data_IF_679929220291
#
_entry.id   IF_679929220291
#
_cell.length_a   1.000
_cell.length_b   1.000
_cell.length_c   1.000
_cell.angle_alpha   90.00
_cell.angle_beta   90.00
_cell.angle_gamma   90.00
#
_symmetry.space_group_name_H-M   'P 1'
#
loop_
_entity.id
_entity.type
_entity.pdbx_description
1 polymer ?
#
# COMPACT_ATOMS: atom_id res chain seq x y z
N UNK A 1 -11.55 -25.54 -17.24
CA UNK A 1 -10.44 -24.56 -16.80
C UNK A 1 -10.78 -23.08 -18.02
N UNK A 2 -11.43 -22.01 -17.46
CA UNK A 2 -11.56 -20.61 -18.20
C UNK A 2 -9.95 -20.12 -17.66
N UNK A 3 -9.25 -19.81 -18.54
CA UNK A 3 -8.20 -18.81 -18.82
C UNK A 3 -8.86 -17.76 -19.07
N UNK A 4 -8.99 -16.99 -17.57
CA UNK A 4 -9.58 -15.55 -17.60
C UNK A 4 -8.43 -14.71 -18.17
N UNK A 5 -7.87 -13.81 -19.45
CA UNK A 5 -7.04 -13.36 -19.78
C UNK A 5 -7.81 -11.55 -19.46
N UNK A 6 -7.47 -11.28 -18.37
CA UNK A 6 -7.19 -9.83 -17.73
C UNK A 6 -6.29 -9.07 -18.84
N UNK A 7 -7.43 -8.15 -19.46
CA UNK A 7 -7.03 -7.18 -20.41
C UNK A 7 -6.58 -5.57 -20.05
N UNK A 8 -5.59 -5.08 -19.54
CA UNK A 8 -5.42 -3.65 -19.63
C UNK A 8 -6.49 -2.36 -18.97
N UNK A 9 -6.24 -1.83 -18.02
CA UNK A 9 -6.07 -0.82 -17.35
C UNK A 9 -5.12 0.27 -17.77
N UNK A 10 -6.05 1.29 -18.27
CA UNK A 10 -5.29 2.80 -18.42
C UNK A 10 -5.71 3.67 -17.08
N UNK A 11 -4.52 4.32 -16.48
CA UNK A 11 -4.68 5.17 -15.70
C UNK A 11 -5.37 6.21 -16.01
N UNK A 12 -6.44 7.09 -15.89
CA UNK A 12 -6.82 8.40 -15.97
C UNK A 12 -6.53 9.22 -15.05
N UNK A 13 -5.27 10.07 -15.04
CA UNK A 13 -6.03 11.31 -14.04
C UNK A 13 -6.43 12.36 -15.12
N UNK A 14 -7.59 12.57 -13.57
CA UNK A 14 -8.78 14.26 -14.00
C UNK A 14 -8.33 14.90 -13.31
N UNK A 15 -7.82 15.98 -14.16
CA UNK A 15 -7.50 17.18 -13.21
C UNK A 15 -9.08 17.75 -13.07
N UNK A 16 -9.32 17.86 -12.40
CA UNK A 16 -11.17 18.73 -11.84
C UNK A 16 -10.56 19.39 -10.83
N UNK A 17 -11.67 20.96 -10.77
CA UNK A 17 -11.63 21.74 -9.45
C UNK A 17 -11.71 21.54 -8.42
N UNK A 18 -11.54 22.20 -7.28
CA UNK A 18 -10.88 21.34 -6.13
C UNK A 18 -12.66 21.53 -5.15
N UNK A 19 -13.78 21.26 -5.74
CA UNK A 19 -15.06 20.46 -5.30
C UNK A 19 -15.34 19.58 -5.87
N UNK A 20 -14.78 19.01 -6.79
CA UNK A 20 -15.12 18.00 -7.49
C UNK A 20 -13.81 16.77 -7.79
N UNK A 21 -12.98 16.60 -6.89
CA UNK A 21 -12.54 15.50 -6.43
C UNK A 21 -12.95 14.15 -6.07
N UNK A 22 -13.88 14.01 -6.86
CA UNK A 22 -14.48 12.22 -6.62
C UNK A 22 -14.16 11.16 -6.16
N UNK A 23 -12.62 11.04 -7.18
CA UNK A 23 -11.80 9.72 -6.84
C UNK A 23 -10.89 10.49 -5.17
N UNK A 24 -10.50 11.38 -4.96
CA UNK A 24 -10.35 11.66 -3.37
C UNK A 24 -11.46 11.22 -2.35
N UNK A 25 -12.65 11.83 -2.63
CA UNK A 25 -13.97 11.85 -1.37
C UNK A 25 -14.27 10.24 -1.22
N UNK A 26 -14.51 9.57 -2.86
CA UNK A 26 -14.61 8.40 -2.38
C UNK A 26 -13.55 7.35 -1.80
N UNK A 27 -12.39 7.70 -2.30
CA UNK A 27 -10.99 6.77 -1.79
C UNK A 27 -10.50 7.38 0.06
N UNK A 28 -11.13 8.56 -0.02
CA UNK A 28 -11.40 8.41 1.56
C UNK A 28 -12.33 8.01 2.40
N UNK A 29 -14.03 7.69 2.26
CA UNK A 29 -14.60 7.24 2.01
C UNK A 29 -14.44 5.65 2.48
N UNK A 30 -14.21 4.93 1.03
CA UNK A 30 -13.84 3.44 1.30
C UNK A 30 -12.60 3.08 2.23
N UNK A 31 -11.53 3.88 2.51
CA UNK A 31 -10.62 3.96 3.24
C UNK A 31 -11.14 3.60 4.69
N UNK A 32 -12.37 4.49 4.95
CA UNK A 32 -12.99 4.65 6.19
C UNK A 32 -13.75 3.28 6.53
N UNK A 33 -14.14 2.61 5.22
CA UNK A 33 -14.84 1.35 5.59
C UNK A 33 -14.22 0.35 6.30
N UNK A 34 -12.69 -0.02 5.09
CA UNK A 34 -11.71 -0.80 5.67
C UNK A 34 -10.83 -0.73 6.89
N UNK A 35 -11.22 0.57 7.55
CA UNK A 35 -10.48 0.85 9.12
C UNK A 35 -11.94 0.59 10.08
N UNK A 36 -13.12 0.14 9.67
CA UNK A 36 -14.15 0.43 10.35
C UNK A 36 -14.60 -1.87 10.46
N UNK A 37 -13.62 -2.40 9.89
CA UNK A 37 -13.24 -4.44 10.09
C UNK A 37 -13.34 -4.03 11.26
N UNK A 38 -13.47 -5.18 12.12
CA UNK A 38 -13.17 -5.49 13.41
C UNK A 38 -11.43 -6.04 13.64
N UNK A 39 -11.00 -6.80 12.08
CA UNK A 39 -10.08 -7.35 12.29
C UNK A 39 -8.82 -6.39 11.94
N UNK A 40 -9.58 -5.15 12.09
CA UNK A 40 -8.20 -4.18 11.30
C UNK A 40 -7.94 -3.17 12.88
N UNK A 41 -6.87 -2.80 13.37
CA UNK A 41 -6.40 -2.59 14.36
C UNK A 41 -5.71 -1.42 14.26
N UNK A 42 -5.88 -0.60 14.99
CA UNK A 42 -5.40 1.02 14.86
C UNK A 42 -4.88 1.83 16.15
N UNK A 43 -3.92 2.22 16.39
CA UNK A 43 -3.18 3.13 17.46
C UNK A 43 -2.44 4.17 16.94
N UNK A 44 -2.12 5.20 18.31
CA UNK A 44 -1.07 6.49 17.98
C UNK A 44 -0.14 5.63 18.79
N UNK A 45 1.07 5.44 18.69
CA UNK A 45 2.21 5.05 19.11
C UNK A 45 3.47 5.81 17.90
N UNK A 46 4.60 6.38 19.43
CA UNK A 46 5.95 6.63 18.63
C UNK A 46 5.75 7.84 17.67
N UNK A 47 5.01 8.18 17.58
CA UNK A 47 4.94 9.17 16.40
C UNK A 47 4.12 8.85 15.32
N UNK A 48 3.65 7.74 15.31
CA UNK A 48 3.00 7.61 13.95
C UNK A 48 1.40 7.02 14.02
N UNK A 49 0.69 6.99 13.50
CA UNK A 49 -0.42 6.69 13.31
C UNK A 49 -0.86 5.15 12.68
N UNK A 50 -0.66 4.05 13.77
CA UNK A 50 -0.66 2.97 13.21
C UNK A 50 -1.91 2.21 12.50
N UNK A 51 -1.82 1.40 11.55
CA UNK A 51 -3.30 0.32 10.97
C UNK A 51 -2.50 -1.11 10.62
N UNK A 52 -2.94 -1.80 11.21
CA UNK A 52 -2.82 -3.39 10.86
C UNK A 52 -3.65 -3.72 10.53
N UNK A 53 -3.86 -4.02 9.07
CA UNK A 53 -4.97 -4.20 8.56
C UNK A 53 -4.83 -6.05 8.64
N UNK A 54 -3.77 -7.15 8.68
CA UNK A 54 -4.04 -8.30 9.02
C UNK A 54 -2.81 -8.28 10.19
N UNK A 55 -2.10 -9.90 10.92
CA UNK A 55 -1.01 -10.00 11.08
C UNK A 55 -0.17 -10.15 10.10
N UNK A 56 1.19 -9.26 9.81
CA UNK A 56 2.04 -9.36 9.63
C UNK A 56 2.36 -8.29 8.33
N UNK A 57 0.96 -7.48 8.33
CA UNK A 57 0.77 -6.08 7.41
C UNK A 57 0.20 -5.47 7.85
N UNK A 58 1.16 -3.79 7.78
CA UNK A 58 0.40 -2.87 8.32
C UNK A 58 1.09 -1.57 7.64
N UNK A 59 0.42 -0.15 8.17
CA UNK A 59 0.78 0.94 7.56
C UNK A 59 1.34 1.97 8.92
N UNK A 60 2.16 2.57 8.45
CA UNK A 60 2.51 3.85 9.76
C UNK A 60 2.18 5.04 9.10
N UNK A 61 1.24 6.38 9.28
CA UNK A 61 1.74 7.13 8.97
C UNK A 61 2.05 8.18 10.26
N UNK A 62 3.40 8.86 9.63
CA UNK A 62 3.65 9.98 10.42
C UNK A 62 2.87 11.15 11.10
N UNK A 63 2.44 11.06 12.04
CA UNK A 63 1.99 12.19 12.86
C UNK A 63 2.12 13.68 12.25
N UNK A 64 3.73 13.82 12.05
CA UNK A 64 4.44 14.66 11.90
C UNK A 64 5.19 15.18 10.28
N UNK A 65 4.22 14.73 9.14
CA UNK A 65 5.11 14.65 8.28
C UNK A 65 5.88 15.64 7.78
N UNK A 66 6.88 15.35 7.01
CA UNK A 66 8.22 16.22 6.39
C UNK A 66 9.23 17.14 7.82
N UNK A 67 8.43 16.65 8.98
CA UNK A 67 9.97 16.36 10.38
C UNK A 67 10.53 15.22 10.46
N UNK A 68 10.45 14.36 9.48
CA UNK A 68 10.60 12.59 9.83
C UNK A 68 11.18 12.35 8.39
N UNK A 69 11.96 11.29 8.34
CA UNK A 69 12.45 11.14 6.77
C UNK A 69 12.22 9.67 6.93
N UNK A 70 10.86 9.32 7.22
CA UNK A 70 10.15 8.05 7.17
C UNK A 70 8.47 8.74 7.41
N UNK A 71 7.93 8.81 6.55
CA UNK A 71 6.68 9.80 6.62
C UNK A 71 5.29 8.27 6.53
N UNK A 72 5.87 7.47 5.31
CA UNK A 72 5.12 6.67 5.43
C UNK A 72 5.73 5.17 6.04
N UNK A 73 5.37 4.02 6.40
CA UNK A 73 6.12 2.94 6.49
C UNK A 73 5.04 1.85 6.21
N UNK A 74 5.40 1.36 5.06
CA UNK A 74 4.83 -0.59 4.92
C UNK A 74 5.51 -1.53 5.75
N UNK A 75 4.68 -2.26 6.12
CA UNK A 75 5.38 -3.24 6.46
C UNK A 75 5.01 -4.84 6.47
N UNK A 76 5.79 -5.38 6.08
CA UNK A 76 5.08 -6.98 5.46
C UNK A 76 6.38 -7.72 6.53
N UNK A 77 5.63 -9.15 6.59
CA UNK A 77 6.57 -10.14 7.32
C UNK A 77 8.22 -10.40 5.89
N UNK A 78 9.22 -10.76 6.40
CA UNK A 78 10.17 -10.93 5.78
C UNK A 78 10.38 -12.24 5.89
N UNK A 79 10.03 -13.27 6.42
CA UNK A 79 10.51 -14.70 6.20
C UNK A 79 10.17 -14.99 5.12
N UNK A 80 9.15 -14.85 4.26
CA UNK A 80 8.31 -15.40 2.95
C UNK A 80 9.86 -14.79 1.95
N UNK A 81 10.05 -13.69 2.13
CA UNK A 81 11.14 -12.84 0.80
C UNK A 81 12.52 -13.28 1.82
N UNK A 82 13.29 -13.94 2.96
CA UNK A 82 13.94 -14.40 3.32
C UNK A 82 14.21 -15.80 2.91
N UNK A 83 13.86 -16.50 2.74
CA UNK A 83 13.10 -18.08 2.26
C UNK A 83 13.16 -18.13 0.67
N UNK A 84 12.85 -16.76 0.29
CA UNK A 84 13.18 -16.40 -1.35
C UNK A 84 14.30 -15.86 -1.68
N UNK A 85 15.59 -16.19 -0.26
CA UNK A 85 17.03 -15.30 -1.21
C UNK A 85 17.18 -13.87 -0.87
N UNK A 86 16.49 -13.14 -0.24
CA UNK A 86 16.60 -11.79 0.36
C UNK A 86 17.64 -11.51 0.68
N UNK A 87 18.68 -10.84 0.25
CA UNK A 87 20.24 -10.07 0.79
C UNK A 87 19.97 -9.23 1.66
N UNK A 88 19.32 -8.95 2.87
CA UNK A 88 20.02 -7.72 3.27
C UNK A 88 20.55 -6.54 3.45
N UNK A 89 21.89 -6.90 2.86
CA UNK A 89 23.14 -6.29 2.64
C UNK A 89 22.75 -5.39 1.25
N UNK A 90 21.70 -5.71 0.46
CA UNK A 90 21.19 -5.01 -1.17
C UNK A 90 20.17 -4.32 -1.04
N UNK A 91 19.72 -4.33 0.05
CA UNK A 91 18.30 -3.34 -0.03
C UNK A 91 18.91 -2.24 0.19
N UNK A 92 17.79 -1.41 -0.72
CA UNK A 92 17.54 -0.10 -1.12
C UNK A 92 17.87 0.75 0.45
N UNK A 93 18.18 2.29 0.15
CA UNK A 93 17.93 2.99 1.52
C UNK A 93 16.51 2.99 2.35
N UNK A 94 15.35 3.05 1.57
CA UNK A 94 14.15 2.71 2.36
C UNK A 94 13.84 1.45 2.82
N UNK A 95 14.60 0.74 2.08
CA UNK A 95 14.19 -0.83 2.94
C UNK A 95 15.03 -1.13 3.91
N UNK A 96 14.11 -2.00 5.26
CA UNK A 96 14.93 -2.53 6.38
C UNK A 96 14.28 -3.78 6.51
N UNK A 97 15.09 -4.64 7.33
CA UNK A 97 14.67 -5.66 8.43
C UNK A 97 14.54 -5.08 9.95
N UNK A 98 13.60 -5.15 10.34
CA UNK A 98 13.78 -5.05 11.62
C UNK A 98 12.58 -5.71 12.19
N UNK A 99 13.52 -6.32 13.07
CA UNK A 99 12.18 -7.49 13.97
C UNK A 99 12.01 -9.02 12.81
N UNK A 100 10.70 -8.97 12.82
CA UNK A 100 10.14 -10.37 11.62
C UNK A 100 9.86 -9.56 10.47
N UNK A 101 9.65 -8.48 10.22
CA UNK A 101 9.34 -7.31 9.29
C UNK A 101 10.17 -6.84 8.31
N UNK A 102 9.97 -6.72 7.10
CA UNK A 102 10.19 -6.29 5.71
C UNK A 102 9.64 -4.45 6.08
N UNK A 103 10.58 -3.70 6.10
CA UNK A 103 9.75 -2.28 6.86
C UNK A 103 10.25 -1.23 5.35
N UNK A 104 9.12 -1.13 4.16
CA UNK A 104 9.64 -0.07 3.08
C UNK A 104 9.01 1.68 3.54
N UNK A 105 9.90 2.34 3.31
CA UNK A 105 9.35 3.60 4.44
C UNK A 105 9.54 4.72 2.27
N UNK A 106 8.76 5.76 3.03
CA UNK A 106 8.59 6.68 2.33
C UNK A 106 8.37 8.15 2.72
N UNK A 107 8.70 8.96 2.11
CA UNK A 107 9.57 10.27 2.50
C UNK A 107 9.04 11.36 1.46
N UNK A 108 8.87 12.49 1.86
CA UNK A 108 8.04 13.54 1.37
C UNK A 108 6.37 13.93 1.05
N UNK A 109 5.71 13.20 2.13
CA UNK A 109 4.42 13.07 1.97
C UNK A 109 4.38 14.99 2.71
N UNK A 110 3.34 15.16 1.73
CA UNK A 110 2.92 16.54 2.95
C UNK A 110 1.94 16.41 3.53
N UNK A 111 1.13 17.18 4.77
CA UNK A 111 0.21 16.87 5.25
C UNK A 111 0.47 17.85 6.73
N UNK A 112 -0.78 17.81 7.68
CA UNK A 112 -1.08 18.43 8.70
C UNK A 112 -1.34 17.16 9.56
N UNK A 113 -0.62 17.55 10.96
CA UNK A 113 -0.73 16.56 12.13
C UNK A 113 -2.28 16.47 12.13
N UNK A 114 -2.41 15.28 12.77
CA UNK A 114 -3.86 14.69 13.05
C UNK A 114 -4.03 13.75 14.01
N UNK A 115 -4.54 13.54 14.87
CA UNK A 115 -5.08 12.31 16.28
C UNK A 115 -5.15 10.90 15.92
N UNK A 116 -5.72 10.47 14.95
CA UNK A 116 -5.83 9.31 14.87
C UNK A 116 -5.83 8.51 13.47
N UNK A 117 -5.62 7.10 13.13
CA UNK A 117 -5.58 6.90 11.55
C UNK A 117 -6.61 7.25 10.51
N UNK A 118 -7.73 7.75 10.77
CA UNK A 118 -8.87 8.51 10.04
C UNK A 118 -8.06 9.62 9.24
N UNK A 119 -7.66 10.28 10.47
CA UNK A 119 -7.42 11.73 10.24
C UNK A 119 -6.32 11.44 9.12
N UNK A 120 -5.21 11.02 9.39
CA UNK A 120 -3.54 10.61 8.88
C UNK A 120 -3.64 10.03 7.58
N UNK A 121 -4.66 9.53 7.20
CA UNK A 121 -5.11 8.91 5.57
C UNK A 121 -5.73 9.97 5.16
N UNK A 122 -6.73 11.06 5.47
CA UNK A 122 -7.15 11.66 5.16
C UNK A 122 -6.94 12.80 4.33
N UNK A 123 -5.50 13.82 5.60
CA UNK A 123 -4.48 14.41 5.33
C UNK A 123 -3.49 13.98 4.52
N UNK A 124 -3.48 12.62 4.20
CA UNK A 124 -2.36 12.49 3.49
C UNK A 124 -2.73 12.11 1.76
N UNK A 125 -4.15 11.52 1.51
CA UNK A 125 -4.84 11.90 0.03
C UNK A 125 -5.19 13.40 0.05
N UNK A 126 -5.52 14.51 1.16
CA UNK A 126 -5.73 15.57 0.49
C UNK A 126 -4.65 16.91 0.13
N UNK A 127 -3.53 16.04 0.52
CA UNK A 127 -1.96 17.06 0.45
C UNK A 127 -1.02 16.18 -0.38
N UNK A 128 -1.62 14.94 -0.85
CA UNK A 128 -0.90 14.36 -2.01
C UNK A 128 -1.60 13.31 -2.70
N UNK A 129 -2.28 14.57 -3.48
CA UNK A 129 -3.30 14.15 -4.81
C UNK A 129 -2.62 13.89 -5.94
N UNK A 130 -1.31 13.40 -6.43
CA UNK A 130 -0.89 12.62 -7.06
C UNK A 130 -0.17 11.22 -7.06
N UNK A 131 -0.01 10.84 -5.36
CA UNK A 131 -0.54 9.52 -4.76
C UNK A 131 -1.27 8.67 -5.21
N UNK A 132 -2.32 9.41 -5.22
CA UNK A 132 -3.61 8.82 -5.62
C UNK A 132 -4.12 8.14 -6.63
N UNK A 133 -4.11 7.06 -7.19
CA UNK A 133 -5.34 6.82 -8.30
C UNK A 133 -6.48 6.06 -8.13
N UNK A 134 -6.94 5.49 -9.21
CA UNK A 134 -8.14 4.61 -8.95
C UNK A 134 -7.95 3.40 -10.09
N UNK A 135 -8.24 2.00 -9.79
CA UNK A 135 -8.03 1.03 -10.64
C UNK A 135 -9.61 0.64 -11.05
N UNK A 136 -9.99 1.27 -12.68
CA UNK A 136 -11.20 1.10 -12.49
C UNK A 136 -11.94 -0.32 -12.82
N UNK A 137 -10.40 -1.57 -13.30
CA UNK A 137 -11.18 -2.47 -13.37
C UNK A 137 -11.56 -3.19 -12.55
N UNK A 138 -10.74 -3.35 -11.70
CA UNK A 138 -11.04 -3.86 -9.81
C UNK A 138 -11.78 -3.06 -9.00
N UNK A 139 -12.34 -1.88 -9.74
CA UNK A 139 -12.59 -1.21 -8.90
C UNK A 139 -11.73 -0.40 -7.13
N UNK A 140 -10.55 0.02 -7.30
CA UNK A 140 -9.48 -0.47 -6.25
C UNK A 140 -9.62 1.48 -6.15
N UNK A 141 -9.08 1.88 -5.22
CA UNK A 141 -8.40 2.82 -5.04
C UNK A 141 -7.01 2.56 -4.58
N UNK A 142 -5.90 3.42 -5.28
CA UNK A 142 -4.52 3.17 -4.32
C UNK A 142 -3.62 4.36 -4.42
N UNK A 143 -2.54 4.07 -3.31
CA UNK A 143 -1.75 5.18 -3.49
C UNK A 143 -0.15 4.54 -3.53
N UNK A 144 0.43 5.27 -4.37
CA UNK A 144 1.61 4.82 -5.33
C UNK A 144 2.28 5.70 -3.97
N UNK A 145 3.61 4.29 -3.82
CA UNK A 145 4.71 4.61 -2.87
C UNK A 145 5.96 4.06 -3.61
N UNK A 146 6.63 5.50 -4.05
CA UNK A 146 8.17 4.98 -5.11
C UNK A 146 7.97 3.79 -5.88
N UNK A 147 8.47 2.96 -6.30
CA UNK A 147 7.76 1.89 -6.81
C UNK A 147 6.85 0.85 -6.09
N UNK A 148 6.45 1.09 -4.90
CA UNK A 148 5.53 0.09 -4.20
C UNK A 148 4.51 0.85 -4.35
N UNK A 149 3.16 -0.01 -3.92
CA UNK A 149 1.54 0.52 -3.86
C UNK A 149 0.72 -0.37 -2.87
N UNK A 150 0.25 0.59 -2.66
CA UNK A 150 -1.09 -0.25 -1.81
C UNK A 150 -2.56 0.47 -2.25
N UNK A 151 -3.40 -0.81 -2.68
CA UNK A 151 -4.44 -0.81 -2.74
C UNK A 151 -5.44 -0.84 -1.97
N UNK A 152 -6.83 -0.61 -2.08
CA UNK A 152 -7.91 -1.32 -1.75
C UNK A 152 -9.44 -0.96 -2.51
N UNK A 153 -10.53 -1.75 -2.14
CA UNK A 153 -11.80 -1.82 -2.54
C UNK A 153 -12.42 -0.63 -2.56
N UNK A 154 -12.88 0.15 -3.43
CA UNK A 154 -14.12 0.96 -3.05
C UNK A 154 -14.96 0.19 -2.79
N UNK A 155 -15.65 -0.72 -2.95
CA UNK A 155 -16.76 -1.96 -1.92
C UNK A 155 -16.58 -2.54 -1.50
N UNK A 156 -16.00 -2.93 -0.50
CA UNK A 156 -15.32 -3.94 -0.23
C UNK A 156 -16.68 -5.36 -0.17
N UNK A 157 -17.87 -5.14 0.32
CA UNK A 157 -19.04 -6.19 -0.01
C UNK A 157 -19.17 -6.50 -1.31
N UNK A 158 -18.81 -5.71 -2.44
CA UNK A 158 -18.64 -6.76 -3.90
C UNK A 158 -17.05 -6.85 -4.48
N UNK A 159 -16.27 -6.80 -3.70
CA UNK A 159 -14.92 -7.00 -4.56
C UNK A 159 -14.24 -8.10 -3.67
N UNK A 160 -13.95 -9.04 -4.60
CA UNK A 160 -12.71 -10.18 -4.36
C UNK A 160 -11.49 -10.13 -3.24
N UNK A 161 -11.25 -9.05 -3.00
CA UNK A 161 -10.26 -8.17 -2.32
C UNK A 161 -10.06 -6.86 -1.81
N UNK A 162 -10.07 -6.92 -0.18
CA UNK A 162 -10.69 -5.85 0.25
C UNK A 162 -9.00 -4.75 0.51
N UNK A 163 -8.01 -5.39 0.41
CA UNK A 163 -6.53 -4.42 0.33
C UNK A 163 -5.78 -5.24 -0.30
N UNK A 164 -4.59 -5.05 -0.99
CA UNK A 164 -3.66 -5.61 -1.97
C UNK A 164 -1.96 -4.60 -1.75
N UNK A 165 -1.48 -5.21 -0.90
CA UNK A 165 0.12 -4.76 -0.83
C UNK A 165 0.49 -5.08 -2.25
N UNK A 166 1.35 -4.38 -2.79
CA UNK A 166 2.14 -4.08 -4.35
C UNK A 166 3.31 -3.97 -3.89
N UNK A 167 4.36 -5.15 -4.48
CA UNK A 167 5.88 -4.69 -4.41
C UNK A 167 6.61 -4.53 -5.86
N UNK A 168 7.29 -3.87 -5.83
CA UNK A 168 8.04 -4.14 -7.19
C UNK A 168 9.09 -5.14 -7.51
N UNK A 169 8.75 -6.02 -7.95
CA UNK A 169 10.02 -7.12 -8.30
C UNK A 169 11.18 -6.61 -8.93
N UNK A 170 11.11 -5.49 -9.31
CA UNK A 170 12.71 -5.17 -9.94
C UNK A 170 13.63 -4.98 -8.94
N UNK A 171 13.21 -4.12 -8.00
CA UNK A 171 13.58 -3.95 -6.38
C UNK A 171 14.12 -4.95 -5.75
N UNK A 172 13.06 -6.20 -5.36
CA UNK A 172 13.25 -7.16 -4.74
C UNK A 172 13.98 -8.18 -5.43
N UNK A 173 14.17 -7.97 -6.87
CA UNK A 173 15.24 -8.99 -7.56
C UNK A 173 16.69 -8.27 -7.69
N UNK A 174 16.84 -7.22 -7.23
CA UNK A 174 17.77 -6.69 -7.26
C UNK A 174 18.68 -6.71 -6.03
N UNK A 175 17.51 -6.72 -4.61
CA UNK A 175 18.18 -7.22 -3.35
C UNK A 175 18.45 -8.68 -3.44
N UNK A 176 18.57 -9.98 -3.87
CA UNK A 176 18.52 -11.29 -4.54
C UNK A 176 17.54 -12.13 -4.44
N UNK A 177 16.19 -11.30 -4.28
CA UNK A 177 15.34 -12.24 -4.02
C UNK A 177 14.66 -13.32 -5.24
N UNK A 178 14.25 -14.12 -5.20
CA UNK A 178 14.06 -15.27 -5.86
C UNK A 178 11.77 -14.70 -5.84
N UNK A 179 11.69 -13.51 -6.25
CA UNK A 179 10.40 -12.91 -6.74
C UNK A 179 9.34 -14.34 -6.90
N UNK A 180 9.09 -14.92 -7.63
CA UNK A 180 8.59 -16.38 -8.07
C UNK A 180 8.37 -17.31 -6.87
N UNK A 181 9.27 -17.61 -6.05
CA UNK A 181 9.52 -18.59 -4.88
C UNK A 181 8.91 -17.58 -3.45
N UNK A 182 8.51 -16.15 -3.34
CA UNK A 182 7.85 -15.88 -2.41
C UNK A 182 6.62 -16.42 -1.84
N UNK A 183 6.82 -17.11 -0.68
CA UNK A 183 5.45 -17.69 -0.11
C UNK A 183 4.80 -16.82 0.05
N UNK A 184 3.39 -17.37 -0.82
CA UNK A 184 1.97 -16.45 -0.04
C UNK A 184 2.09 -14.69 -0.86
N UNK A 185 2.94 -14.98 -1.53
CA UNK A 185 2.67 -13.83 -2.78
C UNK A 185 1.85 -14.19 -4.15
N UNK A 186 1.67 -13.26 -4.93
CA UNK A 186 1.29 -13.78 -6.82
C UNK A 186 2.35 -12.66 -7.51
N UNK A 187 3.18 -13.96 -8.04
CA UNK A 187 4.12 -12.85 -8.87
C UNK A 187 3.15 -12.54 -10.36
N UNK A 188 3.33 -11.10 -10.48
CA UNK A 188 2.70 -10.95 -11.89
C UNK A 188 3.28 -9.69 -12.84
N UNK A 189 3.18 -9.63 -14.34
CA UNK A 189 3.76 -8.94 -15.03
C UNK A 189 2.48 -8.10 -15.50
N UNK A 190 2.33 -6.79 -15.05
CA UNK A 190 1.31 -5.51 -15.25
C UNK A 190 2.17 -4.53 -16.44
N UNK A 191 1.38 -4.00 -17.32
CA UNK A 191 2.07 -3.00 -18.20
C UNK A 191 3.32 -2.98 -18.17
N UNK A 192 4.28 -3.61 -18.27
CA UNK A 192 5.28 -4.37 -18.90
C UNK A 192 6.39 -4.07 -17.16
N UNK A 193 5.68 -3.79 -16.12
CA UNK A 193 6.27 -4.29 -14.63
C UNK A 193 6.15 -5.44 -13.87
N UNK A 194 6.78 -5.96 -13.56
CA UNK A 194 6.95 -6.59 -12.31
C UNK A 194 6.64 -7.07 -11.51
N UNK A 195 5.54 -7.26 -10.59
CA UNK A 195 5.03 -7.00 -9.07
C UNK A 195 4.73 -8.29 -8.86
N UNK A 196 4.48 -7.75 -6.76
CA UNK A 196 4.52 -8.76 -6.25
C UNK A 196 3.28 -8.32 -5.59
N UNK A 197 1.93 -9.06 -5.72
CA UNK A 197 0.85 -8.83 -5.23
C UNK A 197 0.27 -9.86 -3.99
N UNK A 198 -0.03 -9.52 -2.66
CA UNK A 198 -0.66 -9.80 -1.41
C UNK A 198 -2.08 -9.23 -1.55
N UNK A 199 -2.70 -9.88 -2.10
CA UNK A 199 -4.58 -9.93 -1.33
C UNK A 199 -4.58 -9.97 -0.24
N UNK A 200 -5.38 -9.05 0.34
CA UNK A 200 -6.24 -9.10 1.95
C UNK A 200 -7.76 -9.14 1.75
N UNK A 201 -8.39 -10.62 1.85
CA UNK A 201 -9.75 -10.08 2.06
C UNK A 201 -9.73 -10.34 3.76
N UNK A 202 -10.63 -8.88 3.84
CA UNK A 202 -10.57 -8.47 5.39
C UNK A 202 -12.57 -8.75 5.75
N UNK A 203 -13.04 -9.75 5.15
CA UNK A 203 -14.43 -10.25 5.32
C UNK A 203 -14.22 -11.71 6.07
#
# INVERSE_FOLDING_TARGET
MKKIILLLAILMFIAGCASTDVVKREAQSSFEAVLAVDTVNTSIKDGFAHIIVADGYHFELSLNPQSTNEDVIMGVMAMPFLDAGLDITKLPSNMRIKDDMLLITFDGIKGAMTYDAKGQMNSLLTNNRTLLGYHAELDHFGIALGDHKFEWAKNMATNDKDVVFILSASVLRAAGVNVEAVNGWVFKTMDGMDLLLKPIDLK
#
